data_IF_404841131023
#
_entry.id   IF_404841131023
#
_cell.length_a   1.000
_cell.length_b   1.000
_cell.length_c   1.000
_cell.angle_alpha   90.00
_cell.angle_beta   90.00
_cell.angle_gamma   90.00
#
_symmetry.space_group_name_H-M   'P 1'
#
loop_
_entity.id
_entity.type
_entity.pdbx_description
1 polymer ?
#
# COMPACT_ATOMS: atom_id res chain seq x y z
N UNK A 1 27.00 30.42 -24.71
CA UNK A 1 25.02 30.08 -24.23
C UNK A 1 24.49 28.90 -24.40
N UNK A 2 25.21 27.61 -24.58
CA UNK A 2 24.77 26.78 -24.86
C UNK A 2 25.05 25.08 -24.02
N UNK A 3 25.49 25.58 -22.65
CA UNK A 3 25.62 24.06 -21.59
C UNK A 3 25.52 23.98 -20.52
N UNK A 4 24.03 24.51 -20.26
CA UNK A 4 23.38 24.34 -19.27
C UNK A 4 21.89 23.79 -19.78
N UNK A 5 21.53 22.65 -20.60
CA UNK A 5 20.26 22.56 -20.56
C UNK A 5 20.39 20.88 -20.86
N UNK A 6 21.22 19.99 -20.70
CA UNK A 6 21.23 18.61 -20.82
C UNK A 6 21.88 18.21 -19.45
N UNK A 7 21.39 18.74 -18.34
CA UNK A 7 21.43 17.36 -16.81
C UNK A 7 19.97 17.03 -16.43
N UNK A 8 19.08 17.36 -16.75
CA UNK A 8 17.55 17.21 -15.98
C UNK A 8 17.37 15.95 -16.95
N UNK A 9 17.90 14.71 -17.10
CA UNK A 9 17.55 13.64 -17.77
C UNK A 9 15.94 12.93 -17.09
N UNK A 10 15.05 12.58 -18.04
CA UNK A 10 13.63 12.59 -17.46
C UNK A 10 14.20 10.83 -16.72
N UNK A 11 14.15 11.27 -15.13
CA UNK A 11 13.61 10.62 -14.19
C UNK A 11 12.21 10.59 -14.20
N UNK A 12 11.56 9.51 -15.18
CA UNK A 12 9.85 9.39 -14.43
C UNK A 12 10.38 9.15 -12.89
N UNK A 13 9.77 10.08 -12.03
CA UNK A 13 9.04 9.63 -10.67
C UNK A 13 8.58 8.11 -10.50
N UNK A 14 9.15 7.26 -10.54
CA UNK A 14 8.81 6.08 -10.21
C UNK A 14 8.80 6.18 -8.42
N UNK A 15 7.21 6.66 -8.64
CA UNK A 15 6.99 6.82 -6.96
C UNK A 15 6.76 5.48 -6.51
N UNK A 16 7.42 4.94 -5.91
CA UNK A 16 6.93 3.46 -5.19
C UNK A 16 6.05 3.58 -4.24
N UNK A 17 4.69 2.64 -5.02
CA UNK A 17 4.00 2.07 -4.14
C UNK A 17 2.38 3.06 -4.76
N UNK A 18 2.53 3.55 -6.02
CA UNK A 18 0.75 3.78 -7.09
C UNK A 18 0.23 2.06 -6.73
N UNK A 19 -0.82 1.62 -6.31
CA UNK A 19 -1.10 0.86 -6.80
C UNK A 19 -1.79 1.24 -8.27
N UNK A 20 -1.63 0.25 -9.00
CA UNK A 20 -2.33 0.27 -10.34
C UNK A 20 -4.01 -0.61 -10.75
N UNK A 21 -4.65 -0.35 -11.18
CA UNK A 21 -5.91 -1.16 -11.64
C UNK A 21 -5.36 -2.54 -12.76
N UNK A 22 -5.21 -3.79 -12.63
CA UNK A 22 -5.07 -4.37 -13.55
C UNK A 22 -2.97 -5.16 -12.84
N UNK A 23 -2.75 -4.57 -12.40
CA UNK A 23 -1.48 -4.96 -11.64
C UNK A 23 -1.52 -5.96 -10.22
N UNK A 24 -0.64 -6.35 -9.93
CA UNK A 24 -0.63 -6.96 -8.89
C UNK A 24 -0.26 -5.71 -7.64
N UNK A 25 -1.74 -6.56 -6.27
CA UNK A 25 -2.15 -5.69 -5.57
C UNK A 25 -0.78 -5.71 -4.55
N UNK A 26 0.32 -4.32 -4.15
CA UNK A 26 1.35 -4.20 -3.77
C UNK A 26 1.22 -5.04 -2.28
N UNK A 27 2.12 -5.14 -1.66
CA UNK A 27 2.53 -6.68 -1.11
C UNK A 27 2.98 -5.92 0.27
N UNK A 28 1.82 -6.09 1.71
CA UNK A 28 1.89 -5.50 2.64
C UNK A 28 1.83 -6.69 4.19
N UNK A 29 2.71 -6.28 5.05
CA UNK A 29 2.46 -7.10 6.32
C UNK A 29 2.44 -6.06 7.37
N UNK A 30 1.37 -6.66 8.09
CA UNK A 30 0.68 -5.65 9.08
C UNK A 30 0.24 -6.55 10.43
N UNK A 31 0.66 -6.04 11.54
CA UNK A 31 -0.30 -6.41 12.88
C UNK A 31 -1.56 -6.01 12.75
N UNK A 32 -2.53 -6.72 13.31
CA UNK A 32 -4.05 -6.66 13.30
C UNK A 32 -4.38 -7.57 14.30
N UNK A 33 -5.65 -6.76 15.12
CA UNK A 33 -6.17 -7.59 15.80
C UNK A 33 -7.87 -8.68 15.52
N UNK A 34 -7.27 -9.98 15.50
CA UNK A 34 -7.76 -10.58 14.96
C UNK A 34 -9.51 -11.11 16.64
N UNK A 35 -10.65 -10.43 16.00
CA UNK A 35 -12.13 -10.76 16.57
C UNK A 35 -12.30 -11.47 17.00
N UNK A 36 -12.11 -13.22 16.82
CA UNK A 36 -11.98 -14.41 17.01
C UNK A 36 -11.24 -14.82 17.63
N UNK A 37 -10.01 -14.75 17.72
CA UNK A 37 -9.28 -15.27 18.96
C UNK A 37 -8.88 -14.17 20.02
N UNK A 38 -9.05 -12.64 19.74
CA UNK A 38 -9.34 -11.76 20.89
C UNK A 38 -6.89 -11.48 21.07
N UNK A 39 -6.80 -11.67 20.10
CA UNK A 39 -5.33 -11.53 20.17
C UNK A 39 -4.59 -10.59 18.55
N UNK A 40 -3.20 -10.31 19.45
CA UNK A 40 -2.32 -9.50 17.79
C UNK A 40 -1.60 -10.43 16.88
N UNK A 41 -1.85 -10.30 15.75
CA UNK A 41 -1.81 -11.37 14.98
C UNK A 41 -0.99 -10.60 13.98
N UNK A 42 0.38 -11.12 13.05
CA UNK A 42 1.02 -10.64 11.91
C UNK A 42 -0.21 -11.51 10.71
N UNK A 43 -0.76 -10.18 10.04
CA UNK A 43 -1.62 -10.31 8.77
C UNK A 43 -0.50 -10.01 7.15
N UNK A 44 -0.45 -10.77 5.95
CA UNK A 44 0.26 -10.72 5.18
C UNK A 44 -0.91 -10.84 3.84
N UNK A 45 -1.01 -9.83 3.07
CA UNK A 45 -1.45 -9.87 1.98
C UNK A 45 -1.84 -10.77 1.22
N UNK A 46 -0.63 -11.72 1.05
CA UNK A 46 -0.47 -13.16 0.22
C UNK A 46 -0.93 -14.28 1.06
N UNK A 47 -1.12 -14.18 2.28
CA UNK A 47 -2.15 -15.27 2.91
C UNK A 47 -3.61 -15.52 2.30
N UNK A 48 -3.87 -14.09 1.76
CA UNK A 48 -5.32 -14.25 1.45
C UNK A 48 -5.60 -14.42 -0.22
N UNK A 49 -4.91 -14.99 -0.73
CA UNK A 49 -4.45 -15.56 -2.43
C UNK A 49 -5.78 -16.38 -2.34
N UNK A 50 -6.18 -16.53 -3.69
CA UNK A 50 -7.44 -17.48 -3.87
C UNK A 50 -8.90 -17.03 -3.07
N UNK A 51 -8.70 -15.89 -2.70
CA UNK A 51 -10.32 -15.13 -1.85
C UNK A 51 -10.41 -13.37 -2.71
N UNK A 52 -11.11 -13.12 -2.22
CA UNK A 52 -11.65 -11.48 -2.55
C UNK A 52 -11.51 -10.49 -1.62
N UNK A 53 -10.78 -10.04 -1.65
CA UNK A 53 -10.34 -9.00 -0.82
C UNK A 53 -10.42 -7.44 -1.05
N UNK A 54 -11.41 -6.69 0.16
CA UNK A 54 -11.92 -5.80 0.00
C UNK A 54 -10.72 -4.69 1.03
N UNK A 55 -10.04 -3.82 0.86
CA UNK A 55 -8.91 -2.89 1.46
C UNK A 55 -9.41 -1.57 1.48
N UNK A 56 -9.37 -1.24 2.76
CA UNK A 56 -10.02 0.34 2.82
C UNK A 56 -9.35 0.88 3.82
N UNK A 57 -9.06 2.23 3.39
CA UNK A 57 -7.89 2.96 4.71
C UNK A 57 -8.94 4.22 5.49
N UNK A 58 -9.25 4.35 6.39
CA UNK A 58 -9.94 5.36 7.32
C UNK A 58 -8.56 6.17 7.85
N UNK A 59 -9.19 7.49 8.25
CA UNK A 59 -8.13 8.52 9.31
C UNK A 59 -7.37 8.17 10.61
N UNK A 60 -8.45 7.93 10.93
CA UNK A 60 -8.09 7.15 12.80
C UNK A 60 -9.66 6.39 13.17
N UNK A 61 -8.96 6.12 14.79
CA UNK A 61 -10.09 5.26 15.41
C UNK A 61 -10.33 6.64 16.46
N UNK A 62 -11.82 6.02 17.01
CA UNK A 62 -12.70 7.16 17.74
C UNK A 62 -12.82 8.44 17.70
N UNK A 63 -13.26 8.53 16.87
CA UNK A 63 -13.73 9.98 15.83
C UNK A 63 -15.46 10.24 16.78
N UNK A 64 -15.42 11.59 17.72
CA UNK A 64 -16.21 11.76 18.21
C UNK A 64 -17.86 11.67 16.91
N UNK A 65 -18.75 10.59 17.24
CA UNK A 65 -20.10 10.36 17.07
C UNK A 65 -21.51 11.22 18.05
#
# INVERSE_FOLDING_TARGET
>A
MAHEKELLGNHPFEQPFCAQTNELAPLFTAEAYDNTEKTIKEIRLEDYRGRWVVLFFYSSNFTFV
#
